data_IF_289307646805
#
_entry.id   IF_289307646805
#
_cell.length_a   1.000
_cell.length_b   1.000
_cell.length_c   1.000
_cell.angle_alpha   90.00
_cell.angle_beta   90.00
_cell.angle_gamma   90.00
#
_symmetry.space_group_name_H-M   'P 1'
#
loop_
_entity.id
_entity.type
_entity.pdbx_description
1 polymer ?
#
# COMPACT_ATOMS: atom_id res chain seq x y z
N UNK A 1 68.52 24.11 -49.92
CA UNK A 1 70.37 23.23 -50.32
C UNK A 1 69.86 22.17 -49.22
N UNK A 2 69.89 20.90 -49.33
CA UNK A 2 69.27 20.18 -50.55
C UNK A 2 69.92 19.19 -50.80
N UNK A 3 70.21 17.75 -50.39
CA UNK A 3 69.49 16.97 -50.41
C UNK A 3 70.30 16.13 -49.18
N UNK A 4 70.11 14.72 -48.99
CA UNK A 4 68.52 14.00 -49.09
C UNK A 4 68.46 13.13 -47.76
N UNK A 5 67.64 11.79 -47.41
CA UNK A 5 66.95 11.18 -48.17
C UNK A 5 67.81 9.72 -47.83
N UNK A 6 67.56 8.60 -47.71
CA UNK A 6 66.03 7.78 -47.38
C UNK A 6 66.21 6.26 -47.08
N UNK A 7 65.54 5.72 -45.83
CA UNK A 7 64.64 4.97 -46.22
C UNK A 7 63.50 4.81 -44.96
N UNK A 8 62.37 4.00 -45.75
CA UNK A 8 61.31 3.38 -44.97
C UNK A 8 61.27 2.67 -43.99
N UNK A 9 60.57 2.31 -42.18
CA UNK A 9 60.46 1.10 -42.09
C UNK A 9 59.31 1.15 -41.41
N UNK A 10 57.99 0.88 -41.43
CA UNK A 10 56.58 0.67 -40.75
C UNK A 10 56.43 -0.02 -40.03
N UNK A 11 56.21 0.40 -38.34
CA UNK A 11 55.39 -0.46 -37.45
C UNK A 11 54.22 -0.62 -36.95
N UNK A 12 53.69 -1.60 -36.38
CA UNK A 12 51.93 -1.72 -36.24
C UNK A 12 52.05 -1.67 -34.82
N UNK A 13 50.68 -1.48 -34.58
CA UNK A 13 50.70 -1.56 -32.90
C UNK A 13 50.58 -3.02 -31.94
N UNK A 14 51.26 -3.15 -30.92
CA UNK A 14 51.26 -4.43 -30.77
C UNK A 14 50.46 -5.16 -29.72
N UNK A 15 49.91 -6.16 -29.30
CA UNK A 15 48.75 -7.01 -28.80
C UNK A 15 49.23 -7.33 -27.57
N UNK A 16 48.31 -7.82 -26.75
CA UNK A 16 48.27 -8.17 -25.61
C UNK A 16 49.24 -8.74 -24.80
N UNK A 17 49.48 -8.40 -23.29
CA UNK A 17 48.68 -9.42 -22.22
C UNK A 17 49.22 -8.77 -20.67
N UNK A 18 48.17 -8.92 -19.69
CA UNK A 18 48.42 -9.26 -18.83
C UNK A 18 47.33 -9.24 -17.68
N UNK A 19 46.88 -10.30 -16.78
CA UNK A 19 46.42 -11.21 -15.44
C UNK A 19 45.13 -10.67 -15.29
N UNK A 20 44.22 -12.00 -15.67
CA UNK A 20 43.05 -12.33 -14.60
C UNK A 20 42.92 -12.06 -13.48
N UNK A 21 42.12 -10.70 -12.77
CA UNK A 21 41.99 -11.15 -11.09
C UNK A 21 40.04 -10.84 -11.14
N UNK A 22 40.19 -11.93 -10.08
CA UNK A 22 38.82 -12.21 -10.21
C UNK A 22 37.87 -11.92 -9.04
N UNK A 23 37.07 -10.72 -9.38
CA UNK A 23 36.48 -9.93 -8.39
C UNK A 23 34.98 -10.08 -8.54
N UNK A 24 33.83 -9.67 -7.25
CA UNK A 24 32.63 -10.13 -7.18
C UNK A 24 31.92 -8.44 -7.98
N UNK A 25 30.50 -8.80 -8.09
CA UNK A 25 29.47 -8.42 -8.90
C UNK A 25 28.58 -8.39 -7.91
N UNK A 26 28.53 -6.79 -7.59
CA UNK A 26 26.72 -6.84 -7.42
C UNK A 26 26.68 -6.02 -8.49
N UNK A 27 25.52 -5.34 -8.87
CA UNK A 27 24.84 -5.15 -9.97
C UNK A 27 24.55 -3.24 -9.58
N UNK A 28 24.26 -2.29 -10.84
CA UNK A 28 24.99 -1.24 -11.00
C UNK A 28 24.23 -0.73 -10.89
N UNK A 29 24.41 0.61 -9.38
CA UNK A 29 24.17 1.93 -9.25
C UNK A 29 23.51 2.81 -10.20
N UNK A 30 22.57 3.58 -9.67
CA UNK A 30 22.03 4.44 -10.65
C UNK A 30 22.24 5.88 -9.66
N UNK A 31 22.99 6.48 -9.92
CA UNK A 31 23.10 7.52 -9.24
C UNK A 31 21.52 9.09 -9.23
N UNK A 32 21.07 9.23 -8.19
CA UNK A 32 20.15 10.72 -8.70
C UNK A 32 20.51 11.74 -7.88
N UNK A 33 20.42 12.75 -7.81
CA UNK A 33 20.92 13.90 -6.92
C UNK A 33 19.95 14.18 -5.33
N UNK A 34 20.77 14.45 -4.39
CA UNK A 34 19.87 14.41 -3.63
C UNK A 34 19.54 16.42 -3.42
N UNK A 35 17.83 16.86 -3.06
CA UNK A 35 18.20 17.84 -2.37
C UNK A 35 17.14 18.02 -1.31
N UNK A 36 17.76 18.53 0.01
CA UNK A 36 16.82 18.88 1.05
C UNK A 36 16.03 19.72 1.35
N UNK A 37 15.25 19.36 1.03
CA UNK A 37 13.89 20.54 1.50
C UNK A 37 12.68 20.02 2.90
N UNK A 38 13.29 21.25 3.92
CA UNK A 38 12.38 21.08 4.99
C UNK A 38 10.78 22.19 4.50
N UNK A 39 9.84 21.61 4.94
CA UNK A 39 9.08 22.47 4.42
C UNK A 39 8.17 22.88 6.03
N UNK A 40 8.81 24.54 5.82
CA UNK A 40 7.42 25.16 6.32
C UNK A 40 6.01 24.88 5.66
N UNK A 41 4.86 25.13 6.62
CA UNK A 41 3.88 25.20 5.93
C UNK A 41 3.85 26.50 4.20
N UNK A 42 2.62 26.17 3.69
CA UNK A 42 2.27 26.59 2.13
C UNK A 42 3.63 27.03 1.61
N UNK A 43 3.47 26.01 0.51
CA UNK A 43 3.64 26.69 -1.22
C UNK A 43 3.45 25.70 -2.07
N UNK A 44 2.83 26.30 -3.09
CA UNK A 44 2.46 25.33 -4.43
C UNK A 44 3.37 25.07 -5.62
N UNK A 45 4.31 24.26 -5.49
CA UNK A 45 5.08 23.46 -6.50
C UNK A 45 5.26 22.08 -6.48
N UNK A 46 4.70 21.84 -7.80
CA UNK A 46 4.91 20.32 -8.61
C UNK A 46 5.77 19.49 -8.00
N UNK A 47 5.17 17.76 -8.37
CA UNK A 47 6.39 16.88 -8.71
C UNK A 47 7.85 16.52 -7.46
N UNK A 48 6.59 15.99 -6.35
CA UNK A 48 8.31 15.60 -5.30
C UNK A 48 7.68 14.24 -5.07
N UNK A 49 8.39 13.25 -6.54
CA UNK A 49 8.63 11.88 -6.12
C UNK A 49 9.95 11.82 -5.46
N UNK A 50 9.65 11.56 -4.04
CA UNK A 50 10.60 11.00 -2.65
C UNK A 50 10.60 9.51 -2.59
N UNK A 51 11.79 8.49 -2.56
CA UNK A 51 12.07 7.35 -1.60
C UNK A 51 12.29 7.69 -0.09
N UNK A 52 11.57 7.44 0.74
CA UNK A 52 12.42 7.62 2.14
C UNK A 52 12.99 6.27 2.91
N UNK A 53 14.67 6.29 2.14
CA UNK A 53 15.20 5.21 2.64
C UNK A 53 15.68 5.36 4.05
N UNK A 54 15.92 4.59 4.95
CA UNK A 54 16.85 4.55 6.11
C UNK A 54 16.30 5.86 7.14
N UNK A 55 16.14 5.04 8.20
CA UNK A 55 16.13 6.08 9.39
C UNK A 55 15.12 7.22 9.47
N UNK A 56 14.11 7.80 8.10
CA UNK A 56 13.54 8.83 8.49
C UNK A 56 11.86 8.48 9.30
N UNK A 57 11.45 8.63 10.86
CA UNK A 57 10.25 9.16 10.97
C UNK A 57 9.51 10.49 10.38
N UNK A 58 8.74 10.27 9.50
CA UNK A 58 8.25 11.31 8.47
C UNK A 58 6.89 11.67 8.75
N UNK A 59 6.74 13.00 9.91
CA UNK A 59 5.74 13.72 9.82
C UNK A 59 5.52 14.58 8.56
N UNK A 60 3.75 14.77 8.24
CA UNK A 60 3.91 15.41 6.72
C UNK A 60 2.24 15.80 7.42
N UNK A 61 2.39 17.32 6.69
CA UNK A 61 0.89 18.19 6.93
C UNK A 61 0.89 19.05 5.54
N UNK A 62 -0.10 18.45 4.56
CA UNK A 62 -0.94 18.78 3.37
C UNK A 62 -1.07 17.95 2.19
N UNK A 63 -0.18 18.21 1.13
CA UNK A 63 -0.65 17.38 -0.21
C UNK A 63 1.03 16.27 -0.63
N UNK A 64 0.48 15.03 -0.15
CA UNK A 64 1.38 14.04 -1.07
C UNK A 64 0.93 13.69 -2.23
N UNK A 65 1.68 13.89 -3.30
CA UNK A 65 0.99 13.62 -4.56
C UNK A 65 1.35 12.16 -5.32
N UNK A 66 2.71 11.85 -4.96
CA UNK A 66 3.00 10.23 -5.32
C UNK A 66 4.29 10.35 -4.20
N UNK A 67 4.12 8.80 -3.73
CA UNK A 67 5.16 8.33 -2.47
C UNK A 67 5.67 7.21 -3.14
N UNK A 68 6.88 6.55 -3.83
CA UNK A 68 6.89 5.13 -3.90
C UNK A 68 7.10 4.38 -2.54
N UNK A 69 7.82 5.02 -1.76
CA UNK A 69 7.99 4.22 -0.74
C UNK A 69 8.31 4.80 0.55
N UNK A 70 8.09 4.10 1.92
CA UNK A 70 8.19 4.07 3.50
C UNK A 70 8.47 3.29 3.92
N UNK A 71 9.96 3.05 4.87
CA UNK A 71 10.22 1.85 5.06
C UNK A 71 9.88 1.87 6.57
N UNK A 72 10.07 2.99 7.67
CA UNK A 72 9.77 3.01 9.03
C UNK A 72 8.22 3.46 9.55
N UNK A 73 8.70 4.79 9.55
CA UNK A 73 7.06 5.51 9.89
C UNK A 73 6.76 6.52 9.32
N UNK A 74 5.38 6.69 8.90
CA UNK A 74 4.54 7.61 8.35
C UNK A 74 3.68 8.52 9.11
N UNK A 75 3.65 9.53 9.48
CA UNK A 75 1.94 10.21 10.01
C UNK A 75 2.19 11.42 9.23
N UNK A 76 0.53 11.49 8.57
CA UNK A 76 0.40 12.22 7.38
C UNK A 76 -0.93 13.19 8.14
N UNK A 77 -0.98 14.16 7.85
CA UNK A 77 -2.04 15.08 8.07
C UNK A 77 -2.62 15.88 7.04
N UNK A 78 -4.07 15.22 6.52
CA UNK A 78 -4.05 15.87 4.97
C UNK A 78 -4.55 14.75 3.88
N UNK A 79 -3.93 14.79 2.07
CA UNK A 79 -4.46 14.09 1.30
C UNK A 79 -3.01 13.34 0.46
N UNK A 80 -3.02 12.23 0.33
CA UNK A 80 -1.81 11.36 0.00
C UNK A 80 -2.72 10.70 -1.34
N UNK A 81 -2.42 10.95 -2.72
CA UNK A 81 -2.87 10.68 -3.88
C UNK A 81 -2.54 9.84 -4.13
N UNK A 82 -1.26 9.21 -4.05
CA UNK A 82 -0.60 7.78 -4.41
C UNK A 82 0.20 7.42 -3.51
N UNK A 83 0.39 6.37 -2.82
CA UNK A 83 1.11 5.50 -2.51
C UNK A 83 1.40 3.82 -2.66
N UNK A 84 2.58 3.88 -3.19
CA UNK A 84 3.11 2.43 -4.08
C UNK A 84 3.60 1.44 -2.69
N UNK A 85 4.03 1.83 -1.43
CA UNK A 85 4.62 1.04 -0.70
C UNK A 85 5.26 1.11 1.00
N UNK A 86 4.68 0.95 1.57
CA UNK A 86 4.45 1.55 3.05
C UNK A 86 4.81 -0.30 4.05
N UNK A 87 6.13 -0.12 4.44
CA UNK A 87 6.25 -1.49 5.11
C UNK A 87 6.19 -1.62 6.38
N UNK A 88 6.17 -0.71 7.44
CA UNK A 88 6.63 -0.77 8.55
C UNK A 88 4.97 0.03 8.89
N UNK A 89 5.03 1.40 9.29
CA UNK A 89 3.80 2.03 10.17
C UNK A 89 3.12 2.87 9.05
N UNK A 90 2.23 3.33 9.08
CA UNK A 90 0.93 4.60 8.69
C UNK A 90 0.27 5.01 9.57
N UNK A 91 0.12 6.50 9.85
CA UNK A 91 -0.82 6.70 10.65
C UNK A 91 -1.43 8.15 9.41
N UNK A 92 -2.80 8.49 9.20
CA UNK A 92 -3.19 9.10 8.02
C UNK A 92 -4.64 9.84 8.73
N UNK A 93 -4.46 10.71 9.37
CA UNK A 93 -5.57 11.76 9.06
C UNK A 93 -6.32 12.49 8.29
N UNK A 94 -7.28 12.47 7.20
CA UNK A 94 -7.48 13.06 6.00
C UNK A 94 -8.10 11.81 5.39
N UNK A 95 -7.35 11.97 3.82
CA UNK A 95 -8.04 11.28 2.60
C UNK A 95 -6.31 10.28 2.12
N UNK A 96 -7.21 9.29 1.73
CA UNK A 96 -5.84 8.60 0.93
C UNK A 96 -6.94 7.79 -0.40
N UNK A 97 -6.43 8.55 -1.66
CA UNK A 97 -6.52 8.39 -2.50
C UNK A 97 -6.29 6.73 -3.43
N UNK A 98 -5.11 6.56 -3.35
CA UNK A 98 -4.62 4.94 -3.90
C UNK A 98 -3.38 4.98 -3.27
N UNK A 99 -3.83 3.12 -2.36
CA UNK A 99 -2.38 2.61 -2.15
C UNK A 99 -2.39 1.38 -2.24
N UNK A 100 -1.42 1.31 -2.46
CA UNK A 100 -1.46 -0.11 -3.47
C UNK A 100 -1.04 -1.70 -2.02
N UNK A 101 -0.02 -1.12 -1.41
CA UNK A 101 0.57 -1.83 -0.60
C UNK A 101 0.68 -1.03 1.00
N UNK A 102 0.29 -1.74 2.07
CA UNK A 102 0.57 -2.10 3.81
C UNK A 102 0.97 -3.11 4.10
N UNK A 103 2.31 -3.42 4.04
CA UNK A 103 2.88 -4.63 5.05
C UNK A 103 2.66 -4.98 6.54
N UNK A 104 2.34 -3.89 7.44
CA UNK A 104 2.93 -4.31 8.61
C UNK A 104 1.29 -3.60 9.37
N UNK A 105 1.56 -2.07 9.33
CA UNK A 105 0.39 -1.52 10.06
C UNK A 105 -0.08 -0.12 9.54
N UNK A 106 -1.42 -0.20 9.11
CA UNK A 106 -1.89 1.34 9.03
C UNK A 106 -3.13 1.49 9.74
N UNK A 107 -3.31 2.88 10.80
CA UNK A 107 -4.02 3.56 11.05
C UNK A 107 -4.59 4.61 10.21
N UNK A 108 -5.90 5.16 9.98
CA UNK A 108 -6.51 6.17 9.20
C UNK A 108 -7.41 6.53 9.71
N UNK A 109 -8.01 7.47 9.92
CA UNK A 109 -9.27 8.48 10.12
C UNK A 109 -9.26 9.62 8.99
N UNK A 110 -10.51 8.99 8.42
CA UNK A 110 -10.84 9.65 7.11
C UNK A 110 -11.65 8.99 6.53
N UNK A 111 -10.99 8.86 4.87
CA UNK A 111 -11.51 8.25 3.98
C UNK A 111 -10.37 7.40 3.01
N UNK A 112 -10.11 5.89 2.49
CA UNK A 112 -9.73 5.37 1.62
C UNK A 112 -10.46 5.51 0.33
N UNK A 113 -10.13 5.71 -0.70
CA UNK A 113 -10.54 5.61 -1.94
C UNK A 113 -10.34 4.12 -2.56
N UNK A 114 -8.80 3.65 -3.20
CA UNK A 114 -8.58 2.29 -2.81
C UNK A 114 -7.40 1.91 -2.32
N UNK A 115 -7.48 1.12 -1.11
CA UNK A 115 -6.64 -0.14 -1.05
C UNK A 115 -6.65 -1.59 -1.66
N UNK A 116 -4.94 -1.50 -2.49
CA UNK A 116 -5.09 -3.13 -2.69
C UNK A 116 -5.05 -3.83 -1.75
N UNK A 117 -4.01 -3.90 -1.02
CA UNK A 117 -3.05 -4.87 -0.12
C UNK A 117 -2.67 -4.25 1.43
N UNK A 118 -3.91 -4.66 2.63
CA UNK A 118 -3.19 -5.02 3.50
C UNK A 118 -2.80 -6.07 4.23
N UNK A 119 -1.32 -6.72 4.40
CA UNK A 119 -0.86 -7.88 4.89
C UNK A 119 -1.17 -8.35 6.46
N UNK A 120 -0.78 -7.49 7.20
CA UNK A 120 -1.16 -7.57 8.72
C UNK A 120 -2.27 -6.88 9.29
N UNK A 121 -1.96 -5.48 9.44
CA UNK A 121 -3.23 -5.03 10.51
C UNK A 121 -3.61 -3.90 9.68
N UNK A 122 -4.95 -3.55 9.88
CA UNK A 122 -5.61 -1.91 9.28
C UNK A 122 -6.54 -1.72 10.49
N UNK A 123 -6.60 -0.39 10.82
CA UNK A 123 -7.90 0.48 11.42
C UNK A 123 -7.54 1.54 11.33
N UNK A 124 -9.39 1.60 10.72
CA UNK A 124 -10.03 2.93 9.98
C UNK A 124 -11.08 3.10 10.80
N UNK A 125 -11.37 4.56 11.23
CA UNK A 125 -12.46 5.44 11.18
C UNK A 125 -12.57 6.39 9.98
N UNK A 126 -14.04 5.98 9.37
CA UNK A 126 -14.48 6.73 8.59
C UNK A 126 -14.77 6.07 7.31
N UNK A 127 -14.44 6.08 6.34
CA UNK A 127 -14.87 5.04 5.08
C UNK A 127 -13.73 4.43 4.18
N UNK A 128 -13.93 3.19 3.45
CA UNK A 128 -13.18 2.31 2.45
C UNK A 128 -14.21 2.50 1.45
N UNK A 129 -13.46 2.61 0.24
CA UNK A 129 -14.60 3.05 -0.98
C UNK A 129 -14.33 1.27 -1.33
N UNK A 130 -13.05 1.33 -2.11
CA UNK A 130 -12.61 -0.47 -2.60
C UNK A 130 -11.69 -0.82 -1.55
N UNK A 131 -11.42 -1.79 -1.35
CA UNK A 131 -10.52 -3.01 -0.65
C UNK A 131 -10.41 -4.18 -1.55
N UNK A 132 -9.28 -4.18 -1.83
CA UNK A 132 -8.87 -5.62 -2.99
C UNK A 132 -9.31 -6.75 -1.65
N UNK A 133 -7.86 -7.13 -1.29
CA UNK A 133 -6.95 -7.90 -0.05
C UNK A 133 -6.88 -7.13 1.28
N UNK A 134 -7.17 -7.61 2.07
CA UNK A 134 -6.99 -8.32 3.54
C UNK A 134 -6.33 -9.37 4.40
N UNK A 135 -5.12 -9.71 4.58
CA UNK A 135 -4.70 -11.12 5.01
C UNK A 135 -5.13 -11.05 6.19
N UNK A 136 -4.41 -10.50 7.45
CA UNK A 136 -4.48 -10.74 9.00
C UNK A 136 -5.31 -10.14 9.49
N UNK A 137 -5.18 -8.79 9.69
CA UNK A 137 -6.84 -8.40 10.64
C UNK A 137 -7.27 -7.03 10.34
N UNK A 138 -8.25 -6.77 10.21
CA UNK A 138 -8.72 -5.60 9.92
C UNK A 138 -10.06 -5.05 11.08
N UNK A 139 -10.06 -4.07 11.35
CA UNK A 139 -10.70 -2.99 12.53
C UNK A 139 -11.19 -2.16 11.64
N UNK A 140 -12.68 -1.81 11.51
CA UNK A 140 -13.29 -0.09 10.67
C UNK A 140 -14.23 0.01 11.21
N UNK A 141 -14.54 1.16 11.64
CA UNK A 141 -15.63 1.94 12.51
C UNK A 141 -16.09 2.76 11.32
N UNK A 142 -17.18 2.30 10.43
CA UNK A 142 -17.80 3.32 10.12
C UNK A 142 -18.54 3.01 8.42
N UNK A 143 -18.24 3.26 7.08
CA UNK A 143 -18.29 2.40 6.05
C UNK A 143 -17.32 1.82 5.24
N UNK A 144 -17.69 0.46 4.71
CA UNK A 144 -16.98 -0.04 3.77
C UNK A 144 -17.93 -0.02 2.24
N UNK A 145 -17.88 -0.11 1.18
CA UNK A 145 -18.44 0.13 -0.50
C UNK A 145 -18.00 -1.34 -0.96
N UNK A 146 -17.07 -1.28 -0.93
CA UNK A 146 -16.62 -2.74 -1.81
C UNK A 146 -15.29 -3.40 -1.02
N UNK A 147 -15.43 -4.62 -0.60
CA UNK A 147 -14.62 -5.45 0.32
C UNK A 147 -14.34 -6.53 -0.50
N UNK A 148 -13.40 -7.12 -1.18
CA UNK A 148 -13.10 -8.60 -2.30
C UNK A 148 -12.49 -9.57 -1.17
N UNK A 149 -11.85 -9.45 -0.37
CA UNK A 149 -10.85 -10.57 -0.07
C UNK A 149 -11.19 -9.83 2.09
N UNK A 150 -11.51 -10.84 3.04
CA UNK A 150 -10.82 -11.08 3.91
C UNK A 150 -10.08 -12.11 4.55
N UNK A 151 -8.73 -12.56 4.52
CA UNK A 151 -8.69 -14.33 5.00
C UNK A 151 -8.86 -14.15 6.39
N UNK A 152 -8.22 -13.77 7.05
CA UNK A 152 -8.27 -14.36 8.69
C UNK A 152 -9.23 -13.48 9.69
N UNK A 153 -9.61 -12.12 9.61
CA UNK A 153 -10.07 -11.42 10.71
C UNK A 153 -10.60 -9.93 10.16
N UNK A 154 -11.79 -10.11 10.56
CA UNK A 154 -12.28 -8.75 10.23
C UNK A 154 -13.44 -8.35 10.97
N UNK A 155 -13.41 -6.92 11.86
CA UNK A 155 -14.64 -6.50 13.03
C UNK A 155 -14.66 -5.47 12.62
N UNK A 156 -16.18 -4.93 12.32
CA UNK A 156 -16.41 -3.77 11.27
C UNK A 156 -18.10 -3.37 12.15
N UNK A 157 -18.05 -1.69 12.12
CA UNK A 157 -19.28 -1.34 13.33
C UNK A 157 -19.28 -0.27 12.22
N UNK A 158 -20.86 -0.57 11.64
CA UNK A 158 -21.33 0.60 10.57
C UNK A 158 -22.01 -0.54 9.52
N UNK A 159 -21.10 0.01 8.04
CA UNK A 159 -22.19 -0.55 6.80
C UNK A 159 -21.04 -1.36 6.12
N UNK A 160 -21.27 -1.98 5.54
CA UNK A 160 -20.65 -3.29 4.46
C UNK A 160 -21.79 -3.34 2.95
N UNK A 161 -21.07 -2.05 2.05
CA UNK A 161 -22.04 -2.64 0.98
C UNK A 161 -21.59 -3.72 -0.03
N UNK A 162 -20.61 -3.87 -0.09
CA UNK A 162 -20.39 -5.50 -0.91
C UNK A 162 -19.38 -5.94 -0.11
N UNK A 163 -19.40 -7.61 -0.12
CA UNK A 163 -17.96 -8.07 0.81
C UNK A 163 -18.57 -9.59 -0.24
N UNK A 164 -17.29 -9.58 -0.79
CA UNK A 164 -17.38 -11.01 -1.65
C UNK A 164 -17.21 -12.33 -0.66
N UNK A 165 -15.68 -12.23 -0.34
CA UNK A 165 -14.91 -13.45 0.73
C UNK A 165 -14.60 -12.82 1.60
N UNK A 166 -14.91 -13.48 2.74
CA UNK A 166 -14.44 -14.03 4.14
C UNK A 166 -14.02 -15.24 4.57
N UNK A 167 -12.48 -16.02 4.66
CA UNK A 167 -12.45 -17.07 4.76
C UNK A 167 -12.75 -17.47 6.29
N UNK A 168 -12.11 -17.12 7.56
CA UNK A 168 -11.73 -17.28 8.68
C UNK A 168 -13.16 -16.40 9.66
N UNK A 169 -12.96 -15.62 9.68
CA UNK A 169 -13.44 -14.79 10.82
C UNK A 169 -14.24 -13.23 10.31
N UNK A 170 -15.35 -13.56 10.65
CA UNK A 170 -15.90 -11.89 10.10
C UNK A 170 -17.08 -11.77 11.86
N UNK A 171 -17.07 -10.14 12.73
CA UNK A 171 -17.91 -9.54 13.40
C UNK A 171 -18.04 -8.56 12.77
N UNK A 172 -19.83 -8.12 12.52
CA UNK A 172 -20.24 -6.93 12.11
C UNK A 172 -21.53 -6.64 13.11
N UNK A 173 -21.18 -5.34 13.48
CA UNK A 173 -21.89 -4.77 14.41
C UNK A 173 -22.82 -3.64 13.50
N UNK A 174 -23.93 -3.29 12.75
CA UNK A 174 -24.77 -2.69 11.92
C UNK A 174 -25.31 -3.80 10.64
N UNK A 175 -25.01 -3.34 9.24
CA UNK A 175 -25.79 -3.84 8.22
C UNK A 175 -24.67 -4.07 6.91
N UNK A 176 -25.11 -5.25 6.59
CA UNK A 176 -24.24 -6.11 5.43
C UNK A 176 -25.11 -6.16 4.34
N UNK A 177 -25.27 -5.15 3.23
CA UNK A 177 -26.29 -5.28 2.19
C UNK A 177 -26.31 -6.72 1.19
N UNK A 178 -24.71 -7.20 0.56
CA UNK A 178 -24.27 -8.62 -0.07
C UNK A 178 -23.05 -8.62 0.90
N UNK A 179 -23.11 -10.24 0.59
CA UNK A 179 -21.92 -11.38 1.00
C UNK A 179 -22.38 -12.41 0.72
N UNK A 180 -21.20 -12.55 -0.62
CA UNK A 180 -21.17 -13.62 -1.56
C UNK A 180 -20.83 -15.15 -0.59
N UNK A 181 -19.81 -14.96 0.03
CA UNK A 181 -19.07 -16.08 0.83
C UNK A 181 -18.23 -16.21 2.28
N UNK A 182 -19.26 -16.48 3.14
CA UNK A 182 -18.38 -16.67 4.34
C UNK A 182 -18.58 -18.08 4.57
N UNK A 183 -16.44 -18.89 4.83
CA UNK A 183 -16.60 -20.29 5.06
C UNK A 183 -16.55 -20.36 6.55
N UNK A 184 -16.12 -20.12 7.17
CA UNK A 184 -15.67 -20.33 9.06
C UNK A 184 -16.35 -20.20 9.80
N UNK A 185 -16.49 -18.36 9.61
CA UNK A 185 -17.30 -18.05 11.49
C UNK A 185 -17.81 -16.24 11.08
N UNK A 186 -19.02 -16.74 10.93
CA UNK A 186 -19.60 -14.79 11.10
C UNK A 186 -20.77 -15.16 12.24
N UNK A 187 -20.13 -13.22 12.70
CA UNK A 187 -21.06 -13.19 13.85
C UNK A 187 -21.99 -11.92 13.27
N UNK A 188 -23.02 -11.11 13.19
CA UNK A 188 -23.69 -10.01 13.04
C UNK A 188 -25.01 -9.92 13.90
N UNK A 189 -24.38 -8.52 14.41
CA UNK A 189 -25.65 -7.68 15.06
C UNK A 189 -26.41 -6.86 14.21
N UNK A 190 -27.43 -6.97 13.76
CA UNK A 190 -27.94 -6.11 12.80
C UNK A 190 -28.58 -6.37 11.73
N UNK A 191 -28.25 -6.41 10.38
CA UNK A 191 -29.00 -6.76 9.21
C UNK A 191 -27.75 -7.50 8.03
N UNK A 192 -28.37 -8.69 7.24
CA UNK A 192 -27.36 -8.75 6.14
C UNK A 192 -28.85 -8.46 5.09
N UNK A 193 -28.95 -7.93 4.06
CA UNK A 193 -30.00 -8.57 2.57
C UNK A 193 -29.97 -9.25 2.14
N UNK A 194 -28.89 -9.78 1.46
CA UNK A 194 -28.58 -10.74 0.28
C UNK A 194 -27.33 -11.84 1.18
N UNK A 195 -27.48 -12.80 1.08
CA UNK A 195 -26.65 -14.02 1.25
C UNK A 195 -26.50 -15.19 0.48
N UNK A 196 -25.27 -15.10 -0.30
CA UNK A 196 -25.23 -16.76 -1.02
C UNK A 196 -24.49 -17.64 -0.13
N UNK A 197 -23.90 -17.89 0.74
CA UNK A 197 -22.93 -18.91 1.04
C UNK A 197 -22.61 -18.47 2.34
N UNK A 198 -22.87 -19.47 3.28
CA UNK A 198 -21.87 -19.47 4.57
C UNK A 198 -22.01 -20.95 5.09
N UNK A 199 -21.11 -21.15 5.27
CA UNK A 199 -20.33 -23.17 5.14
C UNK A 199 -20.43 -23.42 6.43
N UNK A 200 -19.81 -22.93 7.77
CA UNK A 200 -19.42 -23.79 8.65
C UNK A 200 -20.34 -23.08 10.01
N UNK A 201 -20.15 -21.62 10.29
CA UNK A 201 -20.94 -21.05 11.49
C UNK A 201 -21.12 -20.09 11.00
N UNK A 202 -22.65 -19.45 11.45
CA UNK A 202 -23.22 -18.32 11.80
C UNK A 202 -24.04 -17.88 12.61
N UNK A 203 -24.19 -17.03 13.74
CA UNK A 203 -24.51 -16.49 15.13
C UNK A 203 -25.23 -15.12 14.75
N UNK A 204 -26.68 -15.33 14.44
CA UNK A 204 -27.24 -13.97 14.23
C UNK A 204 -28.22 -13.76 15.43
N UNK A 205 -28.21 -12.96 16.53
CA UNK A 205 -29.46 -12.54 17.37
C UNK A 205 -30.62 -12.16 16.82
N UNK A 206 -31.47 -12.61 17.04
CA UNK A 206 -32.77 -12.42 16.10
C UNK A 206 -33.16 -10.66 15.88
N UNK A 207 -33.10 -10.11 14.74
CA UNK A 207 -34.10 -9.48 14.19
C UNK A 207 -34.99 -9.55 13.68
N UNK A 208 -36.43 -8.58 13.57
CA UNK A 208 -37.39 -9.03 12.61
C UNK A 208 -37.05 -9.25 10.81
N UNK A 209 -36.93 -10.52 10.70
CA UNK A 209 -36.51 -10.86 8.88
C UNK A 209 -37.59 -11.10 8.09
N UNK A 210 -38.35 -9.82 7.58
CA UNK A 210 -39.23 -9.51 6.45
C UNK A 210 -38.63 -9.87 5.44
N UNK A 211 -38.59 -11.18 4.63
CA UNK A 211 -38.19 -11.47 3.39
C UNK A 211 -39.13 -10.43 2.82
N UNK A 212 -38.57 -9.86 1.28
CA UNK A 212 -39.43 -9.56 0.10
C UNK A 212 -38.72 -10.02 -1.27
#
# INVERSE_FOLDING_TARGET
MDHTGSRKVSLGPPAENTVVNKMILPLKNHHIRQTTLRLSGRENTKEGQKRLDEDEQGETVGLIHTLEQCLNSMQTVGLIHTLEQCLNRMQTVGLIHTLEQCLNSMQTVGLIHTLEQCLNSMQTVGLIHTLEQCLNSMQTVGLIHTLEQCLNSMQTVGLIHTLEQCLNRMQTVGLIHTLEQCLNSMQTVGLIHTLEQCLNRMSHPAAPTKHF
#
